data_IF_902440965548
#
_entry.id   IF_902440965548
#
_cell.length_a   1.000
_cell.length_b   1.000
_cell.length_c   1.000
_cell.angle_alpha   90.00
_cell.angle_beta   90.00
_cell.angle_gamma   90.00
#
_symmetry.space_group_name_H-M   'P 1'
#
loop_
_entity.id
_entity.type
_entity.pdbx_description
1 polymer ?
#
# COMPACT_ATOMS: atom_id res chain seq x y z
N UNK A 1 53.70 16.91 6.37
CA UNK A 1 54.44 17.30 7.98
C UNK A 1 54.67 18.75 8.81
N UNK A 2 55.35 19.85 7.48
CA UNK A 2 55.11 20.83 7.72
C UNK A 2 53.85 21.66 8.42
N UNK A 3 52.95 20.81 7.36
CA UNK A 3 51.47 21.33 8.11
C UNK A 3 51.14 21.39 9.77
N UNK A 4 51.47 20.12 10.02
CA UNK A 4 51.17 19.61 11.22
C UNK A 4 51.87 20.34 12.21
N UNK A 5 53.21 20.19 12.04
CA UNK A 5 54.32 21.00 13.14
C UNK A 5 53.72 22.63 12.71
N UNK A 6 53.42 23.72 11.95
CA UNK A 6 52.72 24.78 12.34
C UNK A 6 51.36 24.44 13.06
N UNK A 7 50.35 23.81 13.07
CA UNK A 7 49.66 24.06 13.63
C UNK A 7 49.86 23.74 15.31
N UNK A 8 50.87 22.50 15.35
CA UNK A 8 51.34 22.43 17.33
C UNK A 8 51.89 23.47 17.63
N UNK A 9 52.58 24.06 16.53
CA UNK A 9 53.15 25.57 17.09
C UNK A 9 52.24 26.56 17.38
N UNK A 10 51.35 26.92 16.33
CA UNK A 10 50.36 27.78 16.87
C UNK A 10 49.47 27.62 18.01
N UNK A 11 49.58 26.09 18.17
CA UNK A 11 48.23 26.19 19.41
C UNK A 11 49.56 25.62 20.51
N UNK A 12 50.60 25.80 20.64
CA UNK A 12 51.52 26.04 21.64
C UNK A 12 51.75 27.31 21.96
N UNK A 13 51.59 28.56 20.92
CA UNK A 13 51.97 29.81 21.11
C UNK A 13 50.44 30.19 21.64
N UNK A 14 49.19 29.62 21.50
CA UNK A 14 48.12 29.93 21.60
C UNK A 14 47.88 29.56 22.83
N UNK A 15 48.72 28.74 23.51
CA UNK A 15 48.66 28.39 24.84
C UNK A 15 50.08 28.77 25.87
N UNK A 16 50.83 29.25 25.13
CA UNK A 16 51.91 29.82 26.21
C UNK A 16 51.44 31.60 26.45
N UNK A 17 50.89 31.90 25.34
CA UNK A 17 50.65 33.16 25.12
C UNK A 17 49.31 33.47 26.42
N UNK A 18 48.54 32.30 26.88
CA UNK A 18 47.54 32.48 27.84
C UNK A 18 48.08 32.45 29.74
N UNK A 19 49.58 32.42 29.37
CA UNK A 19 50.16 31.74 30.75
C UNK A 19 51.28 32.90 30.90
N UNK A 20 50.97 34.08 30.45
CA UNK A 20 51.93 35.69 31.17
C UNK A 20 50.59 36.35 31.55
N UNK A 21 50.76 35.93 32.73
CA UNK A 21 49.60 37.19 33.15
C UNK A 21 50.49 38.50 34.01
N UNK A 22 49.67 39.39 33.37
CA UNK A 22 49.85 40.69 33.62
C UNK A 22 48.08 41.61 33.76
N UNK A 23 48.20 41.80 35.12
CA UNK A 23 46.90 42.82 35.40
C UNK A 23 45.86 43.59 34.38
N UNK A 24 44.81 42.68 34.06
CA UNK A 24 44.02 43.13 32.99
C UNK A 24 42.40 42.53 33.18
N UNK A 25 42.23 43.75 33.87
CA UNK A 25 41.10 43.81 34.71
C UNK A 25 40.38 44.86 33.61
N UNK A 26 38.45 44.36 33.48
CA UNK A 26 37.92 44.79 32.03
C UNK A 26 37.75 44.63 30.85
N UNK A 27 39.15 44.84 30.11
CA UNK A 27 39.14 44.60 28.43
C UNK A 27 38.90 43.22 28.11
N UNK A 28 39.49 42.27 29.25
CA UNK A 28 39.24 40.80 28.60
C UNK A 28 37.89 40.44 29.29
N UNK A 29 37.37 41.05 30.42
CA UNK A 29 36.10 40.54 30.85
C UNK A 29 35.11 40.75 29.72
N UNK A 30 34.82 42.24 28.90
CA UNK A 30 34.20 42.42 27.83
C UNK A 30 34.68 41.21 26.14
N UNK A 31 35.56 40.64 26.77
CA UNK A 31 35.74 39.61 25.50
C UNK A 31 35.30 38.25 25.99
N UNK A 32 35.60 37.97 27.12
CA UNK A 32 34.91 36.84 28.04
C UNK A 32 32.87 37.04 27.58
N UNK A 33 32.89 38.34 28.03
CA UNK A 33 30.91 38.67 28.02
C UNK A 33 30.76 38.25 26.96
N UNK A 34 30.96 39.06 25.74
CA UNK A 34 30.52 38.65 23.91
C UNK A 34 30.77 36.83 23.88
N UNK A 35 31.66 36.61 24.31
CA UNK A 35 32.20 34.95 24.38
C UNK A 35 30.89 34.23 24.74
N UNK A 36 30.52 34.35 26.68
CA UNK A 36 29.35 33.85 26.88
C UNK A 36 28.09 33.88 26.36
N UNK A 37 28.12 35.19 25.68
CA UNK A 37 27.15 35.26 25.11
C UNK A 37 27.00 34.91 23.66
N UNK A 38 27.97 34.69 23.09
CA UNK A 38 27.26 33.97 21.47
C UNK A 38 27.66 32.45 21.72
N UNK A 39 27.86 32.27 23.26
CA UNK A 39 27.82 30.07 23.09
C UNK A 39 26.20 29.98 23.77
N UNK A 40 26.04 31.15 24.66
CA UNK A 40 24.42 31.01 25.20
C UNK A 40 23.53 30.77 23.84
N UNK A 41 23.56 31.56 22.47
CA UNK A 41 22.75 31.91 21.46
C UNK A 41 22.60 30.73 21.03
N UNK A 42 23.79 29.93 20.73
CA UNK A 42 24.29 28.59 19.74
C UNK A 42 23.43 27.81 20.92
N UNK A 43 23.13 27.87 22.30
CA UNK A 43 22.79 26.56 22.89
C UNK A 43 21.48 26.51 22.94
N UNK A 44 20.93 27.94 23.07
CA UNK A 44 19.37 27.97 22.86
C UNK A 44 18.89 27.66 21.27
N UNK A 45 19.89 28.35 20.15
CA UNK A 45 19.01 27.66 18.66
C UNK A 45 19.40 25.69 19.17
N UNK A 46 20.40 25.32 19.40
CA UNK A 46 20.21 23.74 20.12
C UNK A 46 18.92 23.18 20.42
N UNK A 47 18.25 24.08 21.96
CA UNK A 47 17.25 23.57 22.61
C UNK A 47 16.05 24.02 21.65
N UNK A 48 15.85 24.56 20.78
CA UNK A 48 14.55 25.21 19.69
C UNK A 48 14.68 23.81 19.03
N UNK A 49 15.67 23.19 18.53
CA UNK A 49 16.07 22.53 17.41
C UNK A 49 15.37 21.03 18.18
N UNK A 50 16.16 20.65 19.73
CA UNK A 50 15.31 19.55 20.02
C UNK A 50 13.83 19.46 19.97
N UNK A 51 13.96 20.72 20.60
CA UNK A 51 12.22 20.56 21.27
C UNK A 51 11.11 21.05 19.33
N UNK A 52 11.70 21.24 18.46
CA UNK A 52 10.68 21.04 17.06
C UNK A 52 11.21 19.53 16.67
N UNK A 53 12.51 19.08 17.30
CA UNK A 53 12.29 17.31 16.91
C UNK A 53 11.23 16.75 17.55
N UNK A 54 11.14 16.75 18.78
CA UNK A 54 10.15 16.34 19.34
C UNK A 54 8.53 16.34 19.23
N UNK A 55 8.08 17.54 18.36
CA UNK A 55 6.98 17.58 18.11
C UNK A 55 6.56 16.52 16.59
N UNK A 56 7.75 16.30 15.73
CA UNK A 56 7.70 15.78 14.47
C UNK A 56 7.14 13.90 14.93
N UNK A 57 8.33 13.30 16.07
CA UNK A 57 8.54 12.04 16.77
C UNK A 57 7.44 11.79 16.94
N UNK A 58 6.49 10.75 16.60
CA UNK A 58 5.36 10.11 17.44
C UNK A 58 5.82 9.91 18.67
N UNK A 59 4.77 9.84 19.70
CA UNK A 59 4.98 9.42 21.18
C UNK A 59 6.19 10.00 22.12
N UNK A 60 6.73 11.49 21.28
CA UNK A 60 7.73 12.07 22.47
C UNK A 60 7.09 13.37 23.72
N UNK A 61 5.65 13.01 23.06
CA UNK A 61 4.77 13.93 24.18
C UNK A 61 3.82 13.57 24.71
N UNK A 62 3.48 12.09 24.50
CA UNK A 62 2.37 11.23 25.39
C UNK A 62 2.98 11.05 26.76
N UNK A 63 3.76 10.55 27.08
CA UNK A 63 4.81 10.26 28.53
C UNK A 63 4.97 11.57 29.29
N UNK A 64 4.44 11.93 30.03
CA UNK A 64 4.86 13.23 31.21
C UNK A 64 5.50 12.75 32.21
N UNK A 65 6.18 11.45 32.14
CA UNK A 65 7.36 10.86 32.86
C UNK A 65 8.84 11.86 32.28
N UNK A 66 9.21 12.49 33.03
CA UNK A 66 10.54 13.55 33.37
C UNK A 66 11.85 12.98 32.56
N UNK A 67 11.92 11.35 31.52
CA UNK A 67 12.86 10.83 30.93
C UNK A 67 12.43 10.89 29.51
N UNK A 68 11.27 10.82 29.13
CA UNK A 68 10.95 10.93 27.64
C UNK A 68 10.91 12.67 27.14
N UNK A 69 10.81 13.64 28.03
CA UNK A 69 11.28 14.90 27.32
C UNK A 69 12.31 15.02 27.57
N UNK A 70 13.25 14.74 27.90
CA UNK A 70 14.07 14.71 28.63
C UNK A 70 15.43 14.98 26.93
N UNK A 71 16.63 15.55 26.87
CA UNK A 71 17.51 15.72 25.57
C UNK A 71 17.96 14.54 25.01
N UNK A 72 18.05 13.98 25.57
CA UNK A 72 18.87 12.58 25.61
C UNK A 72 17.58 11.79 25.12
N UNK A 73 16.53 11.60 26.36
CA UNK A 73 15.33 10.69 26.01
C UNK A 73 14.49 11.08 24.25
N UNK A 74 14.49 12.40 23.96
CA UNK A 74 13.82 12.98 22.68
C UNK A 74 14.81 12.39 21.67
N UNK A 75 16.32 12.61 21.59
CA UNK A 75 17.25 12.15 21.14
C UNK A 75 17.35 10.51 20.35
N UNK A 76 17.04 9.59 21.65
CA UNK A 76 16.61 8.39 21.52
C UNK A 76 15.73 8.20 20.99
N UNK A 77 14.49 8.25 20.80
CA UNK A 77 13.44 8.11 20.23
C UNK A 77 13.72 8.55 18.69
N UNK A 78 14.00 9.53 18.68
CA UNK A 78 14.51 10.08 17.34
C UNK A 78 15.26 8.94 16.37
N UNK A 79 16.41 8.38 17.06
CA UNK A 79 17.09 7.42 16.53
C UNK A 79 16.04 6.31 16.02
N UNK A 80 14.95 5.83 17.30
CA UNK A 80 14.38 4.81 17.15
C UNK A 80 13.42 5.04 15.86
N UNK A 81 12.61 5.93 16.18
CA UNK A 81 11.45 6.37 14.66
C UNK A 81 12.49 6.62 13.64
N UNK A 82 14.05 7.13 13.02
CA UNK A 82 14.27 7.16 11.91
C UNK A 82 14.51 5.57 11.41
N UNK A 83 15.21 4.51 12.52
CA UNK A 83 15.39 3.23 12.22
C UNK A 83 13.66 2.48 11.70
N UNK A 84 13.14 2.59 12.72
CA UNK A 84 11.84 2.19 12.25
C UNK A 84 11.49 2.37 11.07
N UNK A 85 11.03 4.06 10.76
CA UNK A 85 10.61 4.16 9.34
C UNK A 85 11.75 3.99 8.13
N UNK A 86 12.63 3.21 8.29
CA UNK A 86 13.28 2.85 7.31
C UNK A 86 13.16 1.41 7.24
N UNK A 87 13.48 0.76 8.15
CA UNK A 87 12.43 -1.16 7.92
C UNK A 87 11.25 -0.55 7.78
N UNK A 88 10.52 0.16 7.98
CA UNK A 88 8.57 -0.05 7.30
C UNK A 88 8.97 0.37 5.65
N UNK A 89 9.62 1.49 5.30
CA UNK A 89 9.90 1.70 4.19
C UNK A 89 10.45 0.42 3.32
N UNK A 90 11.46 -0.36 3.61
CA UNK A 90 12.11 -1.12 3.28
C UNK A 90 10.29 -2.90 3.03
N UNK A 91 10.24 -3.17 4.08
CA UNK A 91 8.79 -3.84 3.80
C UNK A 91 7.82 -3.29 3.42
N UNK A 92 7.24 -2.04 3.18
CA UNK A 92 5.99 -1.47 1.98
C UNK A 92 6.58 -1.95 0.57
N UNK A 93 8.36 -1.60 0.36
CA UNK A 93 8.84 -1.97 -1.32
C UNK A 93 8.24 -3.66 -1.33
N UNK A 94 8.33 -4.52 -0.60
CA UNK A 94 8.70 -5.84 -0.79
C UNK A 94 7.02 -6.13 -1.27
N UNK A 95 6.16 -5.34 -0.42
CA UNK A 95 5.01 -5.66 -0.24
C UNK A 95 4.41 -5.03 -1.59
N UNK A 96 4.64 -4.28 -2.28
CA UNK A 96 4.19 -3.39 -3.82
C UNK A 96 5.04 -4.12 -4.68
N UNK A 97 5.77 -4.89 -4.51
CA UNK A 97 6.35 -5.77 -5.30
C UNK A 97 5.74 -7.10 -5.50
N UNK A 98 5.07 -7.35 -4.26
CA UNK A 98 4.10 -8.86 -4.36
C UNK A 98 3.11 -8.09 -5.03
N UNK A 99 2.52 -7.02 -4.55
CA UNK A 99 0.96 -6.92 -5.30
C UNK A 99 1.10 -6.39 -6.51
N UNK A 100 2.34 -6.10 -7.40
CA UNK A 100 2.47 -5.94 -8.70
C UNK A 100 2.48 -7.63 -9.36
N UNK A 101 3.32 -8.74 -8.65
CA UNK A 101 3.49 -9.83 -8.84
C UNK A 101 2.04 -10.39 -9.15
N UNK A 102 1.18 -10.62 -8.00
CA UNK A 102 -0.59 -10.84 -8.01
C UNK A 102 -0.99 -10.36 -8.81
N UNK A 103 -1.16 -9.28 -9.17
CA UNK A 103 -1.91 -8.07 -10.42
C UNK A 103 -1.27 -9.04 -11.26
N UNK A 104 -0.32 -9.16 -11.64
CA UNK A 104 -0.06 -9.59 -13.07
C UNK A 104 -0.62 -10.94 -13.26
N UNK A 105 -0.66 -11.83 -12.43
CA UNK A 105 -0.76 -13.83 -12.19
C UNK A 105 -2.48 -13.36 -12.39
N UNK A 106 -3.08 -12.27 -11.65
CA UNK A 106 -4.41 -12.06 -11.52
C UNK A 106 -4.91 -11.34 -13.27
N UNK A 107 -4.16 -10.66 -13.85
CA UNK A 107 -4.53 -10.00 -15.51
C UNK A 107 -4.53 -11.72 -16.19
N UNK A 108 -2.94 -12.43 -16.08
CA UNK A 108 -3.27 -13.74 -16.31
C UNK A 108 -3.80 -14.73 -16.39
N UNK A 109 -4.69 -14.56 -15.02
CA UNK A 109 -5.97 -15.82 -14.89
C UNK A 109 -6.76 -15.39 -15.56
N UNK A 110 -7.28 -13.84 -15.94
CA UNK A 110 -8.65 -13.35 -16.19
C UNK A 110 -8.87 -13.31 -17.70
N UNK A 111 -7.54 -13.36 -18.24
CA UNK A 111 -7.10 -13.86 -19.52
C UNK A 111 -7.31 -15.35 -19.94
N UNK A 112 -6.98 -16.16 -19.64
CA UNK A 112 -7.00 -17.93 -19.39
C UNK A 112 -8.23 -18.04 -19.29
N UNK A 113 -9.34 -17.60 -18.10
CA UNK A 113 -10.55 -17.41 -18.03
C UNK A 113 -11.29 -17.32 -19.50
N UNK A 114 -11.05 -16.22 -20.29
CA UNK A 114 -11.90 -15.80 -21.17
C UNK A 114 -11.62 -16.59 -22.44
N UNK A 115 -10.18 -16.55 -22.20
CA UNK A 115 -9.74 -17.97 -23.80
C UNK A 115 -9.81 -19.63 -23.51
N UNK A 116 -10.32 -19.99 -22.41
CA UNK A 116 -10.35 -21.12 -22.13
C UNK A 116 -11.82 -22.50 -22.75
N UNK A 117 -11.28 -22.78 -23.64
CA UNK A 117 -12.32 -23.53 -24.68
C UNK A 117 -12.94 -24.46 -23.78
N UNK A 118 -12.45 -24.80 -22.75
CA UNK A 118 -12.89 -26.47 -21.92
C UNK A 118 -14.21 -26.35 -20.87
N UNK A 119 -14.50 -25.02 -20.60
CA UNK A 119 -15.71 -24.95 -19.38
C UNK A 119 -16.61 -24.21 -20.15
N UNK A 120 -16.16 -23.59 -21.12
CA UNK A 120 -17.28 -22.46 -21.51
C UNK A 120 -18.11 -23.65 -22.95
N UNK A 121 -17.12 -24.44 -23.78
CA UNK A 121 -17.68 -24.90 -24.92
C UNK A 121 -19.13 -26.06 -24.21
N UNK A 122 -18.81 -26.97 -23.84
CA UNK A 122 -19.47 -28.06 -22.97
C UNK A 122 -21.28 -27.36 -22.65
N UNK A 123 -21.04 -26.41 -21.34
CA UNK A 123 -22.22 -25.49 -21.04
C UNK A 123 -22.71 -24.88 -22.18
N UNK A 124 -22.21 -23.97 -22.95
CA UNK A 124 -22.61 -23.57 -24.30
C UNK A 124 -23.30 -24.11 -25.66
N UNK A 125 -22.28 -25.28 -25.76
CA UNK A 125 -23.27 -26.61 -26.66
C UNK A 125 -24.34 -27.10 -25.81
N UNK A 126 -24.37 -26.97 -24.55
CA UNK A 126 -25.28 -27.45 -23.79
C UNK A 126 -26.49 -26.69 -24.08
N UNK A 127 -26.58 -25.42 -23.66
CA UNK A 127 -27.23 -24.47 -23.28
C UNK A 127 -28.06 -24.10 -25.15
N UNK A 128 -27.12 -23.56 -26.05
CA UNK A 128 -27.68 -24.05 -27.08
C UNK A 128 -28.24 -25.09 -27.83
N UNK A 129 -28.29 -26.61 -27.42
CA UNK A 129 -28.64 -27.80 -27.70
C UNK A 129 -30.09 -27.74 -27.17
N UNK A 130 -30.19 -27.34 -25.60
CA UNK A 130 -31.65 -26.85 -25.14
C UNK A 130 -32.59 -26.06 -25.82
N UNK A 131 -31.80 -24.98 -26.39
CA UNK A 131 -32.52 -24.26 -26.97
C UNK A 131 -33.02 -24.28 -27.99
N UNK A 132 -32.73 -25.36 -28.95
CA UNK A 132 -32.88 -26.08 -30.35
C UNK A 132 -34.21 -26.69 -29.89
N UNK A 133 -33.65 -28.07 -29.09
CA UNK A 133 -34.59 -28.68 -28.50
C UNK A 133 -36.25 -28.14 -28.06
N UNK A 134 -36.06 -27.34 -27.54
CA UNK A 134 -37.28 -26.17 -26.81
C UNK A 134 -37.86 -25.49 -27.73
N UNK A 135 -37.18 -25.41 -28.82
CA UNK A 135 -38.11 -24.75 -30.40
C UNK A 135 -38.82 -25.65 -30.64
N UNK A 136 -38.00 -27.47 -31.01
CA UNK A 136 -38.58 -28.23 -32.09
C UNK A 136 -39.61 -28.99 -31.16
N UNK A 137 -40.01 -28.72 -29.81
CA UNK A 137 -40.75 -29.39 -29.23
C UNK A 137 -42.47 -28.55 -29.11
N UNK A 138 -42.08 -27.04 -28.97
CA UNK A 138 -42.87 -25.95 -29.44
C UNK A 138 -43.66 -26.07 -30.34
N UNK A 139 -42.86 -26.14 -31.91
CA UNK A 139 -43.44 -26.59 -33.14
C UNK A 139 -43.81 -28.13 -33.58
N UNK A 140 -43.66 -29.24 -32.45
CA UNK A 140 -44.47 -30.28 -32.68
C UNK A 140 -45.70 -30.18 -31.89
N UNK A 141 -45.61 -29.39 -30.84
CA UNK A 141 -46.74 -29.55 -30.12
C UNK A 141 -48.10 -28.78 -30.72
N UNK A 142 -47.33 -27.38 -31.73
CA UNK A 142 -48.17 -27.03 -32.98
C UNK A 142 -48.92 -27.48 -33.77
N UNK A 143 -47.61 -28.72 -34.09
CA UNK A 143 -48.20 -29.78 -35.30
C UNK A 143 -48.89 -30.76 -35.16
N UNK A 144 -49.05 -31.17 -33.59
CA UNK A 144 -49.81 -32.22 -33.16
C UNK A 144 -51.24 -31.54 -32.61
N UNK A 145 -51.58 -30.28 -32.41
CA UNK A 145 -52.83 -29.40 -32.26
C UNK A 145 -53.63 -29.49 -33.80
N UNK A 146 -52.57 -28.62 -34.46
CA UNK A 146 -53.12 -29.04 -35.97
C UNK A 146 -53.71 -30.03 -36.86
N UNK A 147 -53.16 -31.25 -36.17
CA UNK A 147 -53.61 -32.37 -36.69
C UNK A 147 -54.94 -33.12 -35.95
N UNK A 148 -55.13 -32.36 -35.04
CA UNK A 148 -56.18 -32.52 -33.91
C UNK A 148 -57.25 -32.07 -34.58
N UNK A 149 -57.25 -30.59 -35.02
CA UNK A 149 -58.36 -29.50 -35.48
C UNK A 149 -58.60 -30.43 -36.65
N UNK A 150 -57.64 -30.75 -38.07
CA UNK A 150 -57.75 -31.51 -39.15
C UNK A 150 -58.68 -33.02 -38.84
N UNK A 151 -58.49 -33.35 -37.66
CA UNK A 151 -59.15 -34.66 -37.63
C UNK A 151 -60.38 -34.64 -36.90
N UNK A 152 -60.75 -33.39 -36.03
CA UNK A 152 -62.06 -33.21 -36.01
C UNK A 152 -62.98 -32.33 -36.93
N UNK A 153 -62.54 -31.85 -37.82
CA UNK A 153 -62.93 -31.25 -39.19
C UNK A 153 -63.00 -32.28 -39.87
N UNK A 154 -62.92 -33.05 -39.72
CA UNK A 154 -62.66 -34.28 -40.82
C UNK A 154 -63.99 -35.31 -40.21
N UNK A 155 -63.94 -35.70 -39.13
CA UNK A 155 -65.30 -36.06 -38.48
C UNK A 155 -66.44 -34.91 -38.63
N UNK A 156 -66.57 -33.91 -38.68
CA UNK A 156 -67.69 -32.80 -38.63
C UNK A 156 -68.55 -32.85 -39.85
N UNK A 157 -67.60 -33.36 -40.83
CA UNK A 157 -67.80 -33.12 -42.56
C UNK A 157 -68.51 -34.68 -42.70
N UNK A 158 -67.64 -35.80 -41.87
CA UNK A 158 -68.23 -37.44 -41.94
C UNK A 158 -67.83 -38.25 -43.52
N UNK A 159 -66.11 -38.11 -43.44
CA UNK A 159 -65.40 -38.03 -44.37
C UNK A 159 -64.30 -39.79 -43.47
N UNK A 160 -64.83 -39.56 -42.42
CA UNK A 160 -64.15 -40.95 -42.05
C UNK A 160 -64.68 -42.32 -41.23
N UNK A 161 -64.96 -43.20 -41.86
CA UNK A 161 -65.35 -44.38 -41.70
C UNK A 161 -64.66 -44.92 -40.27
N UNK A 162 -65.52 -45.47 -39.63
CA UNK A 162 -65.49 -46.35 -38.09
C UNK A 162 -64.38 -47.07 -38.02
N UNK A 163 -62.96 -46.57 -37.50
CA UNK A 163 -62.32 -47.48 -36.75
C UNK A 163 -63.42 -48.83 -35.94
N UNK A 164 -63.19 -49.75 -36.40
CA UNK A 164 -63.75 -51.08 -35.63
C UNK A 164 -62.61 -51.05 -34.65
N UNK A 165 -63.14 -51.43 -33.19
CA UNK A 165 -62.22 -51.92 -32.14
C UNK A 165 -61.55 -53.31 -32.69
N UNK A 166 -60.45 -53.56 -32.63
CA UNK A 166 -60.40 -55.08 -32.54
C UNK A 166 -60.05 -55.47 -30.80
N UNK A 167 -60.48 -56.59 -30.58
CA UNK A 167 -60.91 -57.56 -29.34
C UNK A 167 -59.82 -58.34 -28.70
N UNK A 168 -59.13 -58.26 -27.39
CA UNK A 168 -58.34 -58.82 -26.97
C UNK A 168 -56.70 -59.28 -27.51
#
# INVERSE_FOLDING_TARGET
MLSYILIFDICVLMFFLCKSEAPRTTRDDKRRAQHNEVERRRRDKINNWIVQLSKTIPDCTIDATKTGQSKGGILSKACDYIQEMRQSNLRLGEELNSLDRLRLDNQLLRQQVLTAPFCTSQSKTFLFALFQFLSLFIQVEEWKTKNQILRNQLRQHGIVGAATPDPQ
#
